data_IF_381931707735
#
_entry.id   IF_381931707735
#
_cell.length_a   1.000
_cell.length_b   1.000
_cell.length_c   1.000
_cell.angle_alpha   90.00
_cell.angle_beta   90.00
_cell.angle_gamma   90.00
#
_symmetry.space_group_name_H-M   'P 1'
#
loop_
_entity.id
_entity.type
_entity.pdbx_description
1 polymer ?
#
# COMPACT_ATOMS: atom_id res chain seq x y z
N UNK A 1 -19.45 -39.04 -8.72
CA UNK A 1 -18.37 -37.99 -9.49
C UNK A 1 -19.15 -36.62 -8.90
N UNK A 2 -19.92 -36.34 -8.53
CA UNK A 2 -20.65 -34.92 -7.85
C UNK A 2 -19.26 -34.30 -6.58
N UNK A 3 -19.20 -35.40 -5.96
CA UNK A 3 -17.85 -35.40 -4.64
C UNK A 3 -16.57 -34.47 -5.45
N UNK A 4 -16.26 -35.00 -6.47
CA UNK A 4 -15.20 -35.03 -7.29
C UNK A 4 -15.41 -33.44 -7.91
N UNK A 5 -16.34 -33.04 -8.52
CA UNK A 5 -16.75 -31.19 -8.81
C UNK A 5 -16.64 -30.24 -7.83
N UNK A 6 -17.34 -30.61 -6.29
CA UNK A 6 -17.36 -29.85 -5.34
C UNK A 6 -16.02 -29.69 -4.70
N UNK A 7 -15.08 -30.70 -4.82
CA UNK A 7 -13.66 -30.62 -4.65
C UNK A 7 -12.68 -29.80 -5.02
N UNK A 8 -12.95 -30.05 -6.71
CA UNK A 8 -12.15 -29.08 -7.51
C UNK A 8 -12.87 -27.80 -7.44
N UNK A 9 -13.94 -27.53 -7.37
CA UNK A 9 -14.43 -26.13 -6.99
C UNK A 9 -13.90 -25.18 -5.74
N UNK A 10 -13.74 -26.27 -4.23
CA UNK A 10 -13.50 -25.46 -3.11
C UNK A 10 -11.91 -25.68 -3.37
N UNK A 11 -10.84 -25.91 -3.94
CA UNK A 11 -10.13 -26.00 -4.25
C UNK A 11 -9.18 -24.61 -5.32
N UNK A 12 -10.18 -24.69 -6.51
CA UNK A 12 -10.20 -23.73 -7.36
C UNK A 12 -10.58 -22.24 -6.42
N UNK A 13 -11.75 -21.74 -5.66
CA UNK A 13 -11.92 -21.01 -4.78
C UNK A 13 -10.75 -20.34 -3.57
N UNK A 14 -10.63 -21.33 -2.83
CA UNK A 14 -9.50 -21.40 -2.00
C UNK A 14 -7.63 -20.67 -2.65
N UNK A 15 -7.61 -20.67 -4.47
CA UNK A 15 -6.73 -20.44 -4.81
C UNK A 15 -7.15 -19.13 -5.04
N UNK A 16 -8.09 -18.34 -5.68
CA UNK A 16 -8.46 -17.63 -5.92
C UNK A 16 -8.65 -16.04 -4.43
N UNK A 17 -9.40 -16.72 -3.38
CA UNK A 17 -9.20 -16.12 -2.12
C UNK A 17 -7.87 -15.73 -1.89
N UNK A 18 -6.70 -16.55 -2.06
CA UNK A 18 -5.01 -16.33 -1.56
C UNK A 18 -4.85 -14.81 -2.56
N UNK A 19 -4.78 -15.25 -3.75
CA UNK A 19 -4.70 -13.93 -4.66
C UNK A 19 -5.13 -13.17 -4.34
N UNK A 20 -6.67 -12.80 -4.15
CA UNK A 20 -7.23 -12.19 -3.84
C UNK A 20 -7.03 -11.16 -2.50
N UNK A 21 -6.62 -11.66 -1.60
CA UNK A 21 -6.09 -11.46 -0.41
C UNK A 21 -4.64 -10.80 -0.15
N UNK A 22 -3.36 -11.32 -1.47
CA UNK A 22 -2.49 -11.14 -1.63
C UNK A 22 -2.61 -9.61 -2.21
N UNK A 23 -3.53 -9.66 -3.62
CA UNK A 23 -3.52 -8.29 -4.00
C UNK A 23 -4.02 -7.19 -3.23
N UNK A 24 -5.09 -7.49 -2.00
CA UNK A 24 -5.80 -6.43 -1.12
C UNK A 24 -4.69 -6.19 -0.33
N UNK A 25 -4.01 -6.84 0.33
CA UNK A 25 -2.70 -6.61 1.09
C UNK A 25 -1.51 -5.33 0.24
N UNK A 26 -1.00 -6.06 -1.30
CA UNK A 26 -0.59 -4.64 -2.13
C UNK A 26 -1.23 -3.55 -1.92
N UNK A 27 -2.60 -3.41 -2.37
CA UNK A 27 -3.55 -2.47 -2.74
C UNK A 27 -3.29 -1.24 -1.28
N UNK A 28 -3.71 -2.03 -0.22
CA UNK A 28 -3.31 -1.57 0.93
C UNK A 28 -2.00 -1.09 1.42
N UNK A 29 -0.97 -1.27 0.78
CA UNK A 29 -0.11 -0.51 1.25
C UNK A 29 0.27 0.28 0.07
N UNK A 30 -0.33 -0.16 -1.41
CA UNK A 30 -0.19 0.98 -2.49
C UNK A 30 -1.15 2.36 -1.76
N UNK A 31 -2.23 2.38 -0.87
CA UNK A 31 -2.91 3.61 -0.42
C UNK A 31 -1.94 4.11 0.46
N UNK A 32 -1.71 3.22 1.05
CA UNK A 32 -0.31 4.08 2.94
C UNK A 32 0.89 4.76 2.03
N UNK A 33 1.66 4.06 0.97
CA UNK A 33 2.68 5.08 0.12
C UNK A 33 1.84 6.10 -0.17
N UNK A 34 0.71 6.26 -0.92
CA UNK A 34 -0.03 7.13 -1.64
C UNK A 34 -0.37 8.66 -0.63
N UNK A 35 -0.91 8.10 0.34
CA UNK A 35 -0.81 8.80 1.32
C UNK A 35 -0.01 9.40 1.97
N UNK A 36 1.16 8.96 2.08
CA UNK A 36 2.91 9.33 2.87
C UNK A 36 3.28 10.48 1.47
N UNK A 37 3.04 10.01 0.17
CA UNK A 37 3.23 10.63 -0.83
C UNK A 37 2.61 12.38 -0.78
N UNK A 38 1.32 11.60 -0.64
CA UNK A 38 0.25 13.16 -0.54
C UNK A 38 0.60 14.10 0.73
N UNK A 39 1.16 13.33 1.94
CA UNK A 39 1.44 14.41 2.83
C UNK A 39 2.85 14.98 2.63
N UNK A 40 3.70 14.72 1.64
CA UNK A 40 4.95 15.53 1.36
C UNK A 40 4.95 16.12 0.33
N UNK A 41 3.37 15.99 -0.62
CA UNK A 41 3.29 17.19 -1.44
C UNK A 41 2.82 17.92 -1.36
N UNK A 42 2.55 18.37 -0.12
CA UNK A 42 1.80 19.67 0.72
C UNK A 42 2.95 20.64 0.20
N UNK A 43 2.71 22.27 0.13
CA UNK A 43 3.47 23.18 0.63
C UNK A 43 4.11 23.39 1.75
N UNK A 44 5.22 22.49 2.02
CA UNK A 44 6.13 22.00 3.33
C UNK A 44 6.42 23.62 4.09
N UNK A 45 5.63 24.02 5.09
CA UNK A 45 6.49 25.15 5.49
C UNK A 45 8.10 24.98 5.50
N UNK A 46 8.85 26.05 5.05
CA UNK A 46 10.01 25.75 5.19
C UNK A 46 10.72 25.97 6.79
N UNK A 47 11.07 25.18 7.44
CA UNK A 47 11.71 25.16 8.36
C UNK A 47 12.32 26.46 8.68
N UNK A 48 11.88 27.27 9.16
CA UNK A 48 12.78 28.58 9.48
C UNK A 48 13.56 28.39 11.31
N UNK A 49 13.40 27.72 11.67
CA UNK A 49 14.01 27.31 12.92
C UNK A 49 14.67 25.95 13.32
N UNK A 50 15.95 26.19 13.71
CA UNK A 50 16.83 24.86 14.01
C UNK A 50 17.85 24.69 13.30
N UNK A 51 19.02 24.13 13.42
CA UNK A 51 20.08 24.03 12.28
C UNK A 51 19.58 23.19 11.08
N UNK A 52 18.71 21.85 11.24
CA UNK A 52 18.56 20.62 10.79
C UNK A 52 17.26 20.76 9.59
N UNK A 53 16.65 21.50 10.26
CA UNK A 53 15.09 22.01 8.99
C UNK A 53 15.77 23.27 8.20
N UNK A 54 16.27 24.07 8.28
CA UNK A 54 17.33 24.88 7.37
C UNK A 54 17.82 24.52 6.14
N UNK A 55 18.51 23.57 6.94
CA UNK A 55 19.19 22.68 5.71
C UNK A 55 18.71 21.89 4.79
N UNK A 56 17.34 21.20 5.35
CA UNK A 56 16.98 20.55 4.90
C UNK A 56 16.07 21.09 3.41
N UNK A 57 15.46 22.22 4.26
CA UNK A 57 15.05 22.99 3.46
C UNK A 57 15.79 23.80 1.86
N UNK A 58 17.34 24.10 1.94
CA UNK A 58 18.05 24.00 1.26
C UNK A 58 18.43 22.90 0.14
N UNK A 59 18.01 21.75 0.25
CA UNK A 59 18.71 19.96 -0.43
C UNK A 59 17.20 20.21 -1.44
N UNK A 60 16.07 20.70 -0.84
CA UNK A 60 14.39 20.30 -1.85
C UNK A 60 14.71 21.32 -3.01
#
# INVERSE_FOLDING_TARGET
MVGAVEAAKQANTTQEVQVAVMKKAMDMQGAGTLSLLQSVTGNLPLATSGSVGTQLNLLA
#
